data_IF_956540684216
#
_entry.id   IF_956540684216
#
_cell.length_a   1.000
_cell.length_b   1.000
_cell.length_c   1.000
_cell.angle_alpha   90.00
_cell.angle_beta   90.00
_cell.angle_gamma   90.00
#
_symmetry.space_group_name_H-M   'P 1'
#
loop_
_entity.id
_entity.type
_entity.pdbx_description
1 polymer ?
#
# COMPACT_ATOMS: atom_id res chain seq x y z
N UNK A 1 0.60 -33.39 -19.61
CA UNK A 1 0.04 -31.86 -19.59
C UNK A 1 0.88 -31.46 -18.98
N UNK A 2 1.25 -29.96 -19.19
CA UNK A 2 2.21 -28.85 -18.46
C UNK A 2 1.01 -28.34 -17.62
N UNK A 3 0.84 -28.39 -16.71
CA UNK A 3 0.04 -27.14 -16.19
C UNK A 3 0.18 -25.94 -16.31
N UNK A 4 -0.71 -24.84 -16.93
CA UNK A 4 -0.27 -23.79 -16.84
C UNK A 4 0.06 -23.07 -15.33
N UNK A 5 1.70 -23.20 -14.80
CA UNK A 5 1.83 -22.44 -13.47
C UNK A 5 1.25 -21.37 -13.17
N UNK A 6 0.42 -20.73 -13.16
CA UNK A 6 -0.07 -19.58 -12.80
C UNK A 6 1.60 -18.40 -12.60
N UNK A 7 1.60 -18.04 -13.79
CA UNK A 7 3.41 -17.29 -13.51
C UNK A 7 3.20 -16.69 -12.24
N UNK A 8 4.76 -17.06 -11.58
CA UNK A 8 4.80 -16.57 -10.15
C UNK A 8 4.70 -15.02 -9.82
N UNK A 9 4.55 -14.13 -11.27
CA UNK A 9 4.89 -12.74 -10.97
C UNK A 9 3.48 -12.73 -11.15
N UNK A 10 1.94 -12.93 -11.83
CA UNK A 10 0.89 -12.70 -11.74
C UNK A 10 0.38 -12.97 -9.89
N UNK A 11 0.65 -14.10 -9.73
CA UNK A 11 0.46 -14.33 -8.04
C UNK A 11 1.31 -13.97 -6.95
N UNK A 12 2.18 -13.17 -7.28
CA UNK A 12 3.16 -11.96 -6.82
C UNK A 12 2.23 -10.75 -6.74
N UNK A 13 1.58 -10.21 -8.13
CA UNK A 13 1.00 -9.13 -8.32
C UNK A 13 -0.63 -8.87 -7.89
N UNK A 14 -1.32 -10.14 -7.79
CA UNK A 14 -2.01 -10.30 -6.95
C UNK A 14 -2.54 -10.14 -5.75
N UNK A 15 -1.36 -10.97 -4.98
CA UNK A 15 -1.10 -10.64 -3.54
C UNK A 15 -1.23 -9.30 -3.46
N UNK A 16 0.10 -8.13 -3.51
CA UNK A 16 0.08 -6.96 -3.38
C UNK A 16 -0.90 -6.29 -4.17
N UNK A 17 -2.10 -6.24 -4.86
CA UNK A 17 -2.94 -5.79 -5.13
C UNK A 17 -4.19 -5.59 -3.96
N UNK A 18 -4.16 -7.12 -3.82
CA UNK A 18 -5.28 -7.66 -2.18
C UNK A 18 -4.46 -6.65 -1.12
N UNK A 19 -3.46 -6.24 -0.76
CA UNK A 19 -3.20 -5.73 0.26
C UNK A 19 -3.15 -3.99 0.29
N UNK A 20 -2.57 -3.52 -1.46
CA UNK A 20 -3.54 -2.20 -1.46
C UNK A 20 -4.48 -1.90 -0.49
N UNK A 21 -5.51 -2.87 -1.56
CA UNK A 21 -7.18 -3.05 -1.50
C UNK A 21 -7.52 -2.88 -0.23
N UNK A 22 -7.23 -3.52 0.63
CA UNK A 22 -7.20 -3.83 2.39
C UNK A 22 -7.09 -2.32 3.17
N UNK A 23 -5.91 -1.76 2.83
CA UNK A 23 -5.21 -0.97 3.29
C UNK A 23 -5.76 0.67 2.52
N UNK A 24 -6.59 0.36 1.24
CA UNK A 24 -7.24 1.85 1.10
C UNK A 24 -8.88 1.53 2.00
N UNK A 25 -8.94 0.41 2.34
CA UNK A 25 -10.70 0.02 2.76
C UNK A 25 -10.44 0.69 4.23
N UNK A 26 -9.17 0.72 4.62
CA UNK A 26 -9.07 0.62 6.04
C UNK A 26 -9.85 1.92 6.82
N UNK A 27 -10.05 2.12 8.03
CA UNK A 27 -10.62 3.33 8.46
C UNK A 27 -9.20 4.49 8.79
N UNK A 28 -8.00 3.76 9.35
CA UNK A 28 -6.74 4.62 9.40
C UNK A 28 -6.20 4.74 8.07
N UNK A 29 -6.22 4.33 7.23
CA UNK A 29 -5.96 4.59 5.61
C UNK A 29 -6.74 5.79 5.46
N UNK A 30 -8.00 5.79 5.38
CA UNK A 30 -9.46 7.08 5.31
C UNK A 30 -9.04 7.97 6.05
N UNK A 31 -8.84 8.01 7.64
CA UNK A 31 -8.17 8.84 8.49
C UNK A 31 -7.03 10.09 8.37
N UNK A 32 -5.95 8.82 8.22
CA UNK A 32 -4.34 9.30 7.44
C UNK A 32 -4.56 10.56 6.35
N UNK A 33 -4.61 9.86 5.53
CA UNK A 33 -5.00 10.51 3.62
C UNK A 33 -6.12 11.92 3.90
N UNK A 34 -7.16 11.97 5.13
CA UNK A 34 -7.92 13.21 5.27
C UNK A 34 -6.88 14.07 5.92
N UNK A 35 -6.16 13.86 7.04
CA UNK A 35 -5.52 14.47 8.08
C UNK A 35 -4.27 15.09 6.81
N UNK A 36 -3.48 13.93 6.12
CA UNK A 36 -2.46 14.60 5.27
C UNK A 36 -2.87 15.66 4.07
N UNK A 37 -4.04 15.16 3.36
CA UNK A 37 -4.57 16.63 2.50
C UNK A 37 -5.04 17.68 3.11
N UNK A 38 -5.36 18.04 4.26
CA UNK A 38 -5.17 19.41 5.17
C UNK A 38 -4.14 19.68 5.51
N UNK A 39 -2.76 19.18 5.19
CA UNK A 39 -1.54 20.11 5.49
C UNK A 39 -1.37 20.11 4.10
N UNK A 40 -1.24 19.49 3.12
CA UNK A 40 -0.28 19.56 2.09
C UNK A 40 -1.24 20.82 1.23
N UNK A 41 -2.90 20.62 1.43
CA UNK A 41 -3.19 21.84 0.63
C UNK A 41 -2.94 23.49 1.66
N UNK A 42 -2.39 23.43 2.67
CA UNK A 42 -2.07 24.37 2.95
C UNK A 42 -0.76 25.03 2.65
N UNK A 43 0.34 24.06 2.62
CA UNK A 43 1.86 24.10 2.12
C UNK A 43 1.53 24.35 1.05
N UNK A 44 0.92 24.17 0.01
CA UNK A 44 0.96 24.73 -1.53
C UNK A 44 0.73 23.79 -2.53
N UNK A 45 1.04 22.62 -1.92
CA UNK A 45 1.28 21.36 -3.11
C UNK A 45 0.37 20.94 -4.08
N UNK A 46 1.40 21.08 -5.57
CA UNK A 46 0.40 20.77 -6.75
C UNK A 46 -0.54 20.31 -6.89
N UNK A 47 -0.74 18.82 -6.45
CA UNK A 47 -1.36 17.88 -5.97
C UNK A 47 -1.68 17.37 -4.65
N UNK A 48 -2.88 18.09 -3.80
CA UNK A 48 -2.50 17.70 -2.48
C UNK A 48 -3.28 16.01 -2.17
N UNK A 49 -4.06 15.66 -3.14
CA UNK A 49 -4.72 14.96 -2.74
C UNK A 49 -3.48 13.16 -3.36
N UNK A 50 -3.35 13.29 -5.16
CA UNK A 50 -2.26 12.45 -5.48
C UNK A 50 -0.95 12.19 -3.76
N UNK A 51 -0.66 13.39 -3.65
CA UNK A 51 0.60 13.32 -2.82
C UNK A 51 0.00 12.63 -1.28
N UNK A 52 -1.01 12.91 -1.00
CA UNK A 52 -1.47 12.52 0.30
C UNK A 52 -1.72 10.83 0.52
N UNK A 53 -2.86 10.88 -0.72
CA UNK A 53 -2.72 9.23 -1.14
C UNK A 53 -1.26 8.49 -0.55
N UNK A 54 -0.68 9.05 -1.70
CA UNK A 54 0.90 8.17 -1.76
C UNK A 54 1.26 7.90 -0.56
N UNK A 55 1.96 9.24 0.06
CA UNK A 55 2.35 8.82 1.52
C UNK A 55 1.74 7.97 2.38
N UNK A 56 0.35 8.49 2.66
CA UNK A 56 -0.69 7.96 3.39
C UNK A 56 -0.78 6.07 3.29
N UNK A 57 -0.69 6.06 1.88
CA UNK A 57 -0.58 3.81 2.07
C UNK A 57 1.01 3.60 1.80
N UNK A 58 1.80 4.70 1.39
CA UNK A 58 3.35 3.55 1.82
C UNK A 58 3.53 3.39 3.03
N UNK A 59 3.06 4.75 4.10
CA UNK A 59 3.17 4.60 5.36
C UNK A 59 2.69 2.93 5.55
N UNK A 60 1.59 3.19 5.65
CA UNK A 60 0.87 1.93 6.12
C UNK A 60 0.81 0.46 5.77
N UNK A 61 1.70 1.18 3.97
CA UNK A 61 2.22 -0.68 3.61
C UNK A 61 3.62 -1.30 4.09
N UNK A 62 4.17 0.11 4.49
CA UNK A 62 5.31 -0.47 5.33
C UNK A 62 5.31 -0.56 6.77
N UNK A 63 4.47 -0.55 7.38
CA UNK A 63 3.87 -0.83 8.94
C UNK A 63 2.99 -2.23 8.67
N UNK A 64 2.58 -2.54 7.82
CA UNK A 64 1.83 -3.67 7.67
C UNK A 64 3.07 -4.62 6.90
N UNK A 65 3.65 -4.80 5.99
CA UNK A 65 5.31 -5.44 5.42
C UNK A 65 5.98 -5.31 7.23
N UNK A 66 6.31 -4.48 7.73
CA UNK A 66 7.13 -5.22 9.27
C UNK A 66 6.24 -6.09 10.06
N UNK A 67 4.87 -5.53 10.36
CA UNK A 67 4.31 -7.21 10.85
C UNK A 67 4.33 -8.07 9.65
N UNK A 68 4.97 -7.88 8.78
CA UNK A 68 4.57 -9.08 7.68
C UNK A 68 6.23 -10.22 7.87
N UNK A 69 7.16 -9.15 7.74
CA UNK A 69 8.65 -9.78 8.07
C UNK A 69 8.68 -10.57 9.27
N UNK A 70 7.96 -10.82 10.44
CA UNK A 70 8.17 -11.44 10.81
C UNK A 70 7.49 -12.67 10.76
N UNK A 71 7.46 -13.18 9.31
CA UNK A 71 6.76 -14.02 8.85
C UNK A 71 7.05 -14.85 7.79
N UNK A 72 8.19 -14.09 7.08
CA UNK A 72 8.87 -14.53 6.07
C UNK A 72 10.22 -14.42 5.86
N UNK A 73 10.67 -15.63 5.63
CA UNK A 73 12.28 -15.87 5.56
C UNK A 73 12.81 -14.44 4.55
N UNK A 74 13.78 -14.07 4.98
CA UNK A 74 14.89 -13.01 3.70
C UNK A 74 15.35 -13.60 2.17
N UNK A 75 14.30 -13.19 1.23
CA UNK A 75 14.97 -13.41 0.42
C UNK A 75 15.84 -13.37 -0.18
N UNK A 76 17.06 -14.43 -0.74
CA UNK A 76 18.23 -13.83 -0.84
C UNK A 76 17.92 -15.14 -2.77
#
# INVERSE_FOLDING_TARGET
>A
MKYPSVDSRDARLFQLCREVARICKSEEFQRLNREMVKLYRKSGITDPYLAAFQDALFSLFVEADSEFEGSVEPFN
#
